data_IF_831523979723
#
_entry.id   IF_831523979723
#
_cell.length_a   1.000
_cell.length_b   1.000
_cell.length_c   1.000
_cell.angle_alpha   90.00
_cell.angle_beta   90.00
_cell.angle_gamma   90.00
#
_symmetry.space_group_name_H-M   'P 1'
#
loop_
_entity.id
_entity.type
_entity.pdbx_description
1 polymer ?
#
# COMPACT_ATOMS: atom_id res chain seq x y z
N UNK A 1 -8.82 -40.12 11.41
CA UNK A 1 -7.43 -39.24 12.46
C UNK A 1 -8.51 -37.57 12.56
N UNK A 2 -8.58 -37.63 13.62
CA UNK A 2 -9.20 -35.95 13.75
C UNK A 2 -8.18 -35.03 13.60
N UNK A 3 -8.18 -34.50 12.22
CA UNK A 3 -7.55 -33.21 12.24
C UNK A 3 -7.92 -32.23 12.87
N UNK A 4 -8.20 -32.27 14.16
CA UNK A 4 -8.64 -31.19 14.63
C UNK A 4 -7.84 -30.79 16.17
N UNK A 5 -7.52 -30.02 16.83
CA UNK A 5 -6.01 -29.44 18.36
C UNK A 5 -6.90 -30.39 19.42
N UNK A 6 -6.17 -31.10 19.35
CA UNK A 6 -6.90 -32.05 20.96
C UNK A 6 -7.00 -30.96 22.34
N UNK A 7 -6.36 -30.11 22.08
CA UNK A 7 -6.26 -29.33 23.40
C UNK A 7 -6.16 -27.39 22.93
N UNK A 8 -7.18 -26.51 23.07
CA UNK A 8 -6.96 -25.00 23.63
C UNK A 8 -5.36 -25.11 23.42
N UNK A 9 -4.88 -24.14 22.59
CA UNK A 9 -3.26 -23.43 23.06
C UNK A 9 -3.47 -22.13 23.96
N UNK A 10 -2.96 -22.08 24.64
CA UNK A 10 -2.38 -21.23 26.02
C UNK A 10 -2.42 -19.93 25.30
N UNK A 11 -2.60 -18.65 26.55
CA UNK A 11 -2.46 -17.68 25.64
C UNK A 11 -1.15 -17.20 25.57
N UNK A 12 -0.10 -18.19 26.43
CA UNK A 12 1.22 -17.24 26.22
C UNK A 12 2.07 -17.59 24.58
N UNK A 13 1.50 -19.44 24.24
CA UNK A 13 1.98 -19.99 22.87
C UNK A 13 1.32 -19.16 22.06
N UNK A 14 -0.48 -18.51 22.52
CA UNK A 14 -0.51 -17.88 20.91
C UNK A 14 0.28 -16.53 20.90
N UNK A 15 0.62 -15.69 22.44
CA UNK A 15 1.53 -14.91 22.01
C UNK A 15 2.64 -14.89 21.08
N UNK A 16 3.19 -15.86 21.52
CA UNK A 16 4.90 -16.04 20.82
C UNK A 16 4.43 -16.09 19.26
N UNK A 17 3.55 -17.07 19.21
CA UNK A 17 3.21 -17.04 17.66
C UNK A 17 3.34 -16.05 16.56
N UNK A 18 2.31 -15.36 17.68
CA UNK A 18 1.76 -13.56 16.90
C UNK A 18 3.01 -12.88 17.19
N UNK A 19 3.71 -12.71 17.76
CA UNK A 19 5.01 -11.69 17.85
C UNK A 19 6.18 -12.34 16.88
N UNK A 20 6.28 -13.35 16.48
CA UNK A 20 7.27 -13.86 15.36
C UNK A 20 6.67 -13.36 13.87
N UNK A 21 5.29 -12.64 13.94
CA UNK A 21 4.82 -12.36 12.62
C UNK A 21 4.88 -10.96 12.58
N UNK A 22 5.56 -10.28 11.38
CA UNK A 22 6.16 -9.07 11.28
C UNK A 22 5.65 -8.90 10.23
N UNK A 23 5.41 -7.05 9.70
CA UNK A 23 4.52 -6.69 9.16
C UNK A 23 5.65 -5.70 8.28
N UNK A 24 6.08 -5.46 7.49
CA UNK A 24 6.99 -4.70 6.64
C UNK A 24 6.63 -3.70 5.19
N UNK A 25 6.09 -2.21 6.23
CA UNK A 25 6.35 -0.95 4.95
C UNK A 25 6.75 -1.28 3.40
N UNK A 26 5.98 -1.48 2.76
CA UNK A 26 6.35 -1.76 1.37
C UNK A 26 7.36 -0.73 0.80
N UNK A 27 8.07 -0.19 0.63
CA UNK A 27 9.37 1.05 0.37
C UNK A 27 8.32 1.88 -0.75
N UNK A 28 8.01 2.68 -0.98
CA UNK A 28 7.97 4.03 -2.29
C UNK A 28 9.01 4.26 -3.20
N UNK A 29 9.16 4.68 -4.47
CA UNK A 29 9.65 5.08 -5.04
C UNK A 29 9.25 6.35 -5.64
N UNK A 30 10.17 7.62 -5.89
CA UNK A 30 9.64 8.85 -6.15
C UNK A 30 9.26 8.87 -7.83
N UNK A 31 8.21 9.67 -8.07
CA UNK A 31 7.81 9.17 -9.73
C UNK A 31 9.01 10.19 -10.30
N UNK A 32 9.24 10.13 -11.18
CA UNK A 32 10.22 11.51 -11.87
C UNK A 32 9.52 12.68 -12.75
N UNK A 33 7.96 11.95 -13.16
CA UNK A 33 7.46 13.42 -13.66
C UNK A 33 6.25 14.09 -12.81
N UNK A 34 6.08 13.74 -11.51
CA UNK A 34 4.96 14.75 -10.59
C UNK A 34 5.93 14.59 -9.05
N UNK A 35 7.45 13.79 -8.82
CA UNK A 35 7.75 13.72 -7.98
C UNK A 35 6.64 13.20 -6.64
N UNK A 36 6.06 12.59 -6.66
CA UNK A 36 4.84 11.92 -5.72
C UNK A 36 5.67 10.66 -5.02
N UNK A 37 5.53 10.51 -4.22
CA UNK A 37 5.55 8.66 -3.74
C UNK A 37 4.55 7.55 -4.94
N UNK A 38 4.97 6.69 -5.20
CA UNK A 38 4.67 5.49 -5.82
C UNK A 38 4.89 4.60 -5.50
N UNK A 39 4.08 3.18 -6.15
CA UNK A 39 4.63 1.51 -5.61
C UNK A 39 5.77 1.35 -6.71
N UNK A 40 6.21 0.61 -6.75
CA UNK A 40 7.47 0.01 -7.80
C UNK A 40 6.86 -0.71 -8.98
N UNK A 41 6.80 -0.29 -10.33
CA UNK A 41 6.85 -1.58 -11.42
C UNK A 41 4.89 -0.71 -11.93
N UNK A 42 4.40 0.00 -10.95
CA UNK A 42 3.26 0.65 -11.20
C UNK A 42 2.85 1.99 -11.92
N UNK A 43 1.81 2.45 -12.60
CA UNK A 43 1.31 3.56 -13.39
C UNK A 43 1.41 4.39 -12.06
N UNK A 44 1.72 5.77 -12.17
CA UNK A 44 1.46 6.64 -11.47
C UNK A 44 0.31 7.23 -11.10
N UNK A 45 -0.59 7.09 -10.03
CA UNK A 45 -2.04 7.16 -9.65
C UNK A 45 -2.05 8.12 -10.09
N UNK A 46 -1.11 9.96 -9.67
CA UNK A 46 -1.28 10.86 -9.78
C UNK A 46 -1.40 12.06 -11.10
N UNK A 47 -0.17 11.07 -11.68
CA UNK A 47 0.06 11.84 -13.18
C UNK A 47 -0.51 10.55 -14.66
N UNK A 48 -0.68 9.62 -14.49
CA UNK A 48 -1.06 8.33 -15.26
C UNK A 48 0.25 8.08 -16.57
N UNK A 49 1.51 8.34 -15.81
CA UNK A 49 2.69 8.08 -16.68
C UNK A 49 3.56 6.71 -16.20
N UNK A 50 4.11 6.29 -16.70
CA UNK A 50 4.80 4.93 -16.84
C UNK A 50 5.88 4.75 -17.28
N UNK A 51 7.38 4.70 -17.00
CA UNK A 51 8.26 5.26 -18.16
C UNK A 51 8.47 6.21 -18.83
N UNK A 52 7.58 6.87 -18.93
CA UNK A 52 8.19 8.63 -19.73
C UNK A 52 7.30 8.74 -20.61
N UNK A 53 6.05 7.40 -20.78
CA UNK A 53 5.24 7.10 -21.65
C UNK A 53 3.52 7.48 -20.65
N UNK A 54 2.79 8.66 -21.45
CA UNK A 54 1.59 8.71 -20.79
C UNK A 54 0.66 7.60 -20.95
N UNK A 55 0.51 6.67 -19.92
CA UNK A 55 -0.81 5.61 -20.02
C UNK A 55 -2.17 5.64 -19.99
N UNK A 56 -2.13 6.67 -19.27
CA UNK A 56 -3.58 6.76 -18.25
C UNK A 56 -3.98 8.60 -19.10
N UNK A 57 -4.71 8.76 -19.53
CA UNK A 57 -5.20 10.13 -20.01
C UNK A 57 -6.23 10.71 -18.36
N UNK A 58 -5.56 10.90 -17.42
CA UNK A 58 -6.36 11.89 -16.26
C UNK A 58 -6.57 12.69 -16.59
N UNK A 59 -7.88 12.99 -16.50
CA UNK A 59 -8.94 14.00 -16.79
C UNK A 59 -8.67 15.24 -15.46
N UNK A 60 -8.01 16.24 -15.55
CA UNK A 60 -7.77 16.77 -14.33
C UNK A 60 -9.21 17.41 -13.62
N UNK A 61 -9.32 16.89 -12.58
CA UNK A 61 -10.51 17.20 -11.40
C UNK A 61 -10.38 18.68 -10.91
N UNK A 62 -10.69 19.84 -11.55
CA UNK A 62 -10.54 21.39 -11.22
C UNK A 62 -10.58 20.97 -9.65
N UNK A 63 -9.65 21.61 -8.98
CA UNK A 63 -9.74 22.07 -7.70
C UNK A 63 -10.67 23.63 -7.33
N UNK A 64 -11.67 23.52 -7.05
CA UNK A 64 -12.25 24.39 -6.26
C UNK A 64 -11.68 24.82 -5.37
N UNK A 65 -11.14 25.77 -5.09
CA UNK A 65 -10.35 26.60 -3.77
C UNK A 65 -11.77 27.39 -3.30
N UNK A 66 -12.49 26.87 -2.17
CA UNK A 66 -12.92 27.83 -1.81
C UNK A 66 -12.75 27.55 0.08
N UNK A 67 -12.09 29.02 0.09
CA UNK A 67 -11.98 29.58 1.49
C UNK A 67 -11.82 29.83 2.71
N UNK A 68 -10.55 29.59 3.41
CA UNK A 68 -10.20 31.16 4.11
C UNK A 68 -11.32 31.09 5.22
N UNK A 69 -10.82 30.43 6.49
CA UNK A 69 -11.08 31.16 8.00
C UNK A 69 -10.08 30.57 8.85
#
# INVERSE_FOLDING_TARGET
MPQEPKRRHSRQRKGKRRASISLLIPKGVICSNCNAINVPHTVCRKCGYYQGRQVIKIEEKQKTNEKSS
#
